data_IF_960020110349
#
_entry.id   IF_960020110349
#
_cell.length_a   1.000
_cell.length_b   1.000
_cell.length_c   1.000
_cell.angle_alpha   90.00
_cell.angle_beta   90.00
_cell.angle_gamma   90.00
#
_symmetry.space_group_name_H-M   'P 1'
#
loop_
_entity.id
_entity.type
_entity.pdbx_description
1 polymer ?
#
# COMPACT_ATOMS: atom_id res chain seq x y z
N UNK A 1 -39.53 -10.16 -12.54
CA UNK A 1 -37.86 -10.32 -12.15
C UNK A 1 -37.57 -9.20 -13.04
N UNK A 2 -36.73 -8.20 -12.56
CA UNK A 2 -35.77 -7.42 -13.65
C UNK A 2 -34.77 -8.20 -14.13
N UNK A 3 -34.53 -8.18 -15.36
CA UNK A 3 -33.20 -8.45 -15.75
C UNK A 3 -32.23 -7.78 -15.56
N UNK A 4 -31.06 -8.37 -14.63
CA UNK A 4 -29.64 -7.47 -13.96
C UNK A 4 -29.20 -7.25 -15.42
N UNK A 5 -28.59 -6.36 -16.10
CA UNK A 5 -27.72 -5.83 -16.94
C UNK A 5 -26.42 -5.70 -16.71
N UNK A 6 -25.90 -6.64 -17.10
CA UNK A 6 -23.96 -6.89 -16.78
C UNK A 6 -23.75 -5.89 -17.74
N UNK A 7 -22.18 -5.09 -17.11
CA UNK A 7 -21.61 -4.28 -18.53
C UNK A 7 -20.98 -5.03 -19.60
N UNK A 8 -21.45 -4.37 -20.71
CA UNK A 8 -20.42 -5.23 -22.19
C UNK A 8 -19.03 -5.01 -21.55
N UNK A 9 -18.42 -5.89 -22.38
CA UNK A 9 -16.96 -6.01 -22.77
C UNK A 9 -16.37 -5.12 -24.15
N UNK A 10 -16.33 -4.29 -23.69
CA UNK A 10 -15.64 -3.38 -24.84
C UNK A 10 -14.14 -3.73 -25.38
N UNK A 11 -13.92 -3.50 -26.91
CA UNK A 11 -12.37 -4.00 -27.21
C UNK A 11 -11.48 -2.58 -26.80
N UNK A 12 -12.20 -1.51 -27.19
CA UNK A 12 -11.52 -0.41 -26.65
C UNK A 12 -12.26 1.07 -25.94
N UNK A 13 -11.46 1.77 -25.72
CA UNK A 13 -12.16 3.23 -25.00
C UNK A 13 -13.17 4.19 -25.73
N UNK A 14 -12.74 3.85 -27.30
CA UNK A 14 -13.85 4.78 -27.89
C UNK A 14 -15.64 4.16 -27.88
N UNK A 15 -15.49 3.11 -28.25
CA UNK A 15 -16.40 2.23 -27.87
C UNK A 15 -17.71 2.37 -26.75
N UNK A 16 -16.42 2.51 -25.75
CA UNK A 16 -16.83 2.18 -24.33
C UNK A 16 -17.09 3.83 -24.17
N UNK A 17 -17.10 4.66 -24.30
CA UNK A 17 -17.61 6.21 -24.63
C UNK A 17 -18.60 6.52 -25.18
N UNK A 18 -18.47 5.91 -26.75
CA UNK A 18 -19.95 5.56 -27.44
C UNK A 18 -21.55 5.37 -26.68
N UNK A 19 -20.92 4.02 -25.89
CA UNK A 19 -22.00 3.14 -25.78
C UNK A 19 -22.73 3.66 -23.87
N UNK A 20 -21.37 4.85 -23.32
CA UNK A 20 -21.98 5.12 -21.97
C UNK A 20 -22.66 6.47 -22.57
N UNK A 21 -22.79 6.83 -23.82
CA UNK A 21 -23.28 8.07 -23.94
C UNK A 21 -24.92 7.76 -24.83
N UNK A 22 -24.83 6.81 -25.19
CA UNK A 22 -26.41 6.30 -25.66
C UNK A 22 -26.88 5.15 -24.42
N UNK A 23 -26.44 4.86 -23.39
CA UNK A 23 -27.04 4.04 -22.16
C UNK A 23 -27.33 4.31 -21.38
N UNK A 24 -28.08 4.34 -20.50
CA UNK A 24 -28.19 4.92 -18.79
C UNK A 24 -27.78 3.55 -18.33
N UNK A 25 -26.55 4.37 -17.25
CA UNK A 25 -25.68 3.57 -16.47
C UNK A 25 -26.55 3.09 -14.79
N UNK A 26 -27.80 4.17 -14.92
CA UNK A 26 -28.55 3.29 -13.40
C UNK A 26 -28.76 2.49 -13.03
N UNK A 27 -28.99 1.76 -13.70
CA UNK A 27 -29.40 0.06 -13.62
C UNK A 27 -28.36 -0.17 -13.88
N UNK A 28 -26.90 -0.40 -13.79
CA UNK A 28 -25.56 -1.36 -13.99
C UNK A 28 -24.95 -1.88 -12.62
N UNK A 29 -24.86 -2.69 -12.39
CA UNK A 29 -24.04 -3.08 -11.24
C UNK A 29 -22.56 -3.47 -11.46
N UNK A 30 -21.99 -1.92 -10.95
CA UNK A 30 -20.12 -1.68 -10.76
C UNK A 30 -19.37 -2.83 -10.32
N UNK A 31 -18.70 -3.84 -10.18
CA UNK A 31 -17.78 -4.37 -9.24
C UNK A 31 -17.14 -3.00 -8.63
N UNK A 32 -17.74 -2.57 -7.48
CA UNK A 32 -16.32 -1.63 -7.02
C UNK A 32 -14.94 -2.35 -6.90
N UNK A 33 -13.89 -1.49 -7.76
CA UNK A 33 -12.53 -2.24 -7.41
C UNK A 33 -11.95 -1.30 -6.13
N UNK A 34 -11.60 -2.05 -5.48
CA UNK A 34 -11.28 -1.40 -4.04
C UNK A 34 -9.68 -1.31 -4.45
N UNK A 35 -9.33 0.04 -4.63
CA UNK A 35 -7.65 0.18 -4.50
C UNK A 35 -7.07 -0.03 -3.31
N UNK A 36 -6.95 -0.27 -2.78
CA UNK A 36 -6.18 -0.97 -1.76
C UNK A 36 -4.57 0.08 -1.93
N UNK A 37 -4.33 1.60 -1.47
CA UNK A 37 -3.58 2.41 -1.40
C UNK A 37 -2.57 1.93 0.42
N UNK A 38 -2.15 1.16 -0.17
CA UNK A 38 -1.08 0.74 0.89
C UNK A 38 0.25 1.56 1.10
N UNK A 39 0.17 2.85 1.28
CA UNK A 39 1.76 3.14 1.41
C UNK A 39 2.34 2.64 2.02
N UNK A 40 4.14 2.69 0.84
CA UNK A 40 4.90 1.98 1.26
C UNK A 40 5.52 2.47 2.75
N UNK A 41 5.79 1.56 3.71
CA UNK A 41 6.79 2.09 4.75
C UNK A 41 8.78 2.73 4.32
N UNK A 42 8.45 4.08 5.19
CA UNK A 42 9.85 4.92 4.64
C UNK A 42 10.55 4.80 6.01
N UNK A 43 12.03 4.88 5.62
CA UNK A 43 12.65 4.85 6.81
C UNK A 43 13.31 6.17 6.68
N UNK A 44 13.44 7.09 7.56
CA UNK A 44 14.03 8.69 7.26
C UNK A 44 15.32 8.62 7.93
N UNK A 45 16.63 8.62 7.58
CA UNK A 45 18.07 8.66 8.36
C UNK A 45 18.33 9.92 8.30
N UNK A 46 18.35 10.67 9.57
CA UNK A 46 18.70 12.38 9.54
C UNK A 46 19.97 11.76 10.27
N UNK A 47 21.34 12.42 9.52
CA UNK A 47 22.27 12.94 10.07
C UNK A 47 22.56 14.36 10.55
N UNK A 48 21.91 14.37 12.18
CA UNK A 48 22.74 15.88 12.55
C UNK A 48 23.70 16.46 12.32
N UNK A 49 25.04 16.13 11.82
CA UNK A 49 25.98 16.88 11.77
C UNK A 49 26.21 17.11 10.26
N UNK A 50 25.53 16.42 9.07
CA UNK A 50 25.62 16.73 7.83
C UNK A 50 24.61 17.22 6.97
N UNK A 51 23.25 17.40 7.84
CA UNK A 51 22.16 17.57 7.08
C UNK A 51 21.71 16.96 6.21
N UNK A 52 22.39 15.54 6.13
CA UNK A 52 21.87 14.48 5.20
C UNK A 52 20.88 14.04 5.30
N UNK A 53 19.49 13.77 4.56
CA UNK A 53 18.68 12.85 4.84
C UNK A 53 18.64 11.67 3.92
N UNK A 54 18.70 10.37 4.79
CA UNK A 54 18.81 9.34 3.69
C UNK A 54 17.09 8.36 3.85
N UNK A 55 16.67 8.80 2.71
CA UNK A 55 15.49 7.88 2.69
C UNK A 55 15.29 6.55 2.16
N UNK A 56 15.40 5.20 3.30
CA UNK A 56 14.90 3.82 2.27
C UNK A 56 13.60 3.71 2.28
N UNK A 57 13.09 3.15 0.91
CA UNK A 57 11.76 2.67 0.88
C UNK A 57 11.67 1.30 0.80
N UNK A 58 11.23 0.87 1.92
CA UNK A 58 10.79 -0.75 2.30
C UNK A 58 9.92 -1.08 1.61
N UNK A 59 9.83 -2.19 0.81
CA UNK A 59 8.98 -2.85 -0.27
C UNK A 59 7.60 -3.05 0.59
N UNK A 60 7.03 -3.11 -0.52
CA UNK A 60 5.39 -3.49 -0.27
C UNK A 60 4.92 -4.63 0.20
N UNK A 61 5.53 -5.78 0.42
CA UNK A 61 5.66 -7.07 1.20
C UNK A 61 6.04 -6.68 2.46
N UNK A 62 7.16 -6.36 2.19
CA UNK A 62 7.79 -6.17 3.96
C UNK A 62 7.32 -5.36 4.88
N UNK A 63 6.47 -4.19 4.40
CA UNK A 63 6.23 -3.13 4.71
C UNK A 63 4.68 -3.65 5.61
N UNK A 64 4.02 -4.21 4.83
CA UNK A 64 3.00 -5.10 5.29
C UNK A 64 2.90 -6.09 6.18
N UNK A 65 3.99 -6.89 6.41
CA UNK A 65 4.36 -7.93 7.45
C UNK A 65 5.36 -7.35 8.64
N UNK A 66 5.47 -6.02 8.37
CA UNK A 66 5.95 -4.86 9.87
C UNK A 66 4.62 -4.64 10.47
N UNK A 67 3.84 -4.17 9.36
CA UNK A 67 2.81 -3.68 10.07
C UNK A 67 2.08 -5.07 10.61
N UNK A 68 1.93 -6.03 10.40
CA UNK A 68 1.28 -7.34 11.28
C UNK A 68 2.05 -7.45 12.42
N UNK A 69 3.17 -7.65 12.01
CA UNK A 69 3.78 -8.48 13.40
C UNK A 69 3.51 -6.70 14.52
N UNK A 70 3.56 -5.67 14.26
CA UNK A 70 3.69 -4.11 14.86
C UNK A 70 2.32 -4.60 15.68
N UNK A 71 0.88 -4.97 14.75
CA UNK A 71 -0.14 -4.89 15.11
C UNK A 71 -0.22 -5.61 15.85
N UNK A 72 0.44 -7.70 16.19
CA UNK A 72 0.38 -8.53 16.90
C UNK A 72 1.14 -7.82 18.15
N UNK A 73 1.74 -7.16 18.71
CA UNK A 73 2.53 -7.00 19.40
C UNK A 73 2.51 -5.89 19.96
N UNK A 74 1.19 -5.09 19.70
CA UNK A 74 0.49 -3.72 20.15
C UNK A 74 1.16 -2.34 20.02
N UNK A 75 2.14 -2.83 18.87
CA UNK A 75 3.32 -1.57 18.47
C UNK A 75 3.04 -0.71 17.55
N UNK A 76 3.05 0.54 17.04
CA UNK A 76 3.55 0.92 16.06
C UNK A 76 4.57 0.77 15.60
N UNK A 77 4.19 0.86 14.22
CA UNK A 77 5.50 -0.28 13.02
C UNK A 77 6.83 0.64 13.29
N UNK A 78 6.27 1.88 13.63
CA UNK A 78 7.65 2.95 13.65
C UNK A 78 8.27 2.06 15.54
N UNK A 79 7.52 1.89 16.07
CA UNK A 79 8.45 1.24 17.31
C UNK A 79 9.03 0.32 17.53
N UNK A 80 8.58 -0.92 16.47
CA UNK A 80 8.62 -2.17 16.08
C UNK A 80 9.99 -2.02 15.30
N UNK A 81 9.95 -1.50 14.35
CA UNK A 81 11.38 -0.84 13.41
C UNK A 81 12.51 -0.43 14.53
N UNK A 82 12.13 0.49 15.31
CA UNK A 82 13.09 1.08 16.20
C UNK A 82 14.01 0.62 16.57
N UNK A 83 12.98 -0.56 17.48
CA UNK A 83 13.55 -1.60 18.48
C UNK A 83 14.25 -2.60 18.24
N UNK A 84 13.75 -3.06 16.53
CA UNK A 84 14.58 -3.93 15.62
C UNK A 84 16.20 -3.63 15.55
N UNK A 85 16.29 -2.67 15.11
CA UNK A 85 17.29 -1.85 14.76
C UNK A 85 18.21 -1.71 15.79
N UNK A 86 17.87 -1.19 16.91
CA UNK A 86 18.62 -1.37 18.41
C UNK A 86 18.98 -2.90 18.76
N UNK A 87 18.33 -3.52 18.83
CA UNK A 87 18.70 -4.80 18.92
C UNK A 87 19.72 -5.66 17.99
N UNK A 88 19.41 -5.34 16.57
CA UNK A 88 20.87 -5.92 15.57
C UNK A 88 21.83 -5.01 16.21
N UNK A 89 21.71 -3.73 16.51
CA UNK A 89 23.15 -3.12 16.41
C UNK A 89 23.89 -3.27 17.29
N UNK A 90 23.42 -4.08 18.67
CA UNK A 90 23.86 -4.15 19.78
C UNK A 90 24.45 -5.51 19.71
N UNK A 91 23.86 -6.46 18.76
CA UNK A 91 23.98 -7.81 18.81
C UNK A 91 25.26 -7.90 18.08
N UNK A 92 25.36 -7.12 16.67
CA UNK A 92 27.01 -6.72 16.10
C UNK A 92 27.77 -6.19 16.57
N UNK A 93 27.00 -5.53 17.41
CA UNK A 93 28.88 -4.58 18.19
C UNK A 93 29.66 -5.77 19.33
N UNK A 94 28.66 -6.35 20.10
CA UNK A 94 28.73 -7.55 20.98
C UNK A 94 29.54 -8.93 20.50
N UNK A 95 29.48 -9.42 19.04
CA UNK A 95 30.39 -9.85 18.22
C UNK A 95 31.65 -9.37 17.55
N UNK A 96 32.08 -8.27 18.27
CA UNK A 96 33.45 -7.51 17.95
C UNK A 96 34.48 -7.46 18.89
#
# INVERSE_FOLDING_TARGET
>A
MRKHKTLPQFENYEEAAEWLDSHSTADLEATEVAFEVASPLTIQILDSLTEVEETIVVEKKLSQQIRHIADQEGLSPQALVHKWLLEKVEKILEAK
#
